data_IF_452006425977
#
_entry.id   IF_452006425977
#
_cell.length_a   1.000
_cell.length_b   1.000
_cell.length_c   1.000
_cell.angle_alpha   90.00
_cell.angle_beta   90.00
_cell.angle_gamma   90.00
#
_symmetry.space_group_name_H-M   'P 1'
#
loop_
_entity.id
_entity.type
_entity.pdbx_description
1 polymer ?
#
# COMPACT_ATOMS: atom_id res chain seq x y z
N UNK A 1 -4.66 -27.28 -65.51
CA UNK A 1 -5.97 -27.55 -65.16
C UNK A 1 -6.48 -27.66 -63.69
N UNK A 2 -7.10 -26.61 -63.20
CA UNK A 2 -7.63 -26.26 -62.09
C UNK A 2 -6.57 -26.25 -59.96
N UNK A 3 -6.21 -25.35 -59.88
CA UNK A 3 -7.39 -24.08 -59.67
C UNK A 3 -6.31 -22.49 -58.81
N UNK A 4 -6.41 -21.94 -59.21
CA UNK A 4 -5.54 -20.91 -59.16
C UNK A 4 -6.51 -20.14 -57.76
N UNK A 5 -5.90 -19.30 -57.17
CA UNK A 5 -6.29 -17.84 -56.52
C UNK A 5 -6.49 -18.11 -54.82
N UNK A 6 -5.34 -18.14 -54.06
CA UNK A 6 -5.55 -17.04 -52.53
C UNK A 6 -4.57 -17.01 -51.93
N UNK A 7 -3.42 -17.22 -52.88
CA UNK A 7 -1.77 -16.37 -52.12
C UNK A 7 -2.13 -14.69 -52.51
N UNK A 8 -2.45 -14.02 -51.78
CA UNK A 8 -2.10 -12.16 -51.41
C UNK A 8 -3.69 -11.56 -50.81
N UNK A 9 -4.04 -11.66 -49.58
CA UNK A 9 -4.49 -10.92 -48.62
C UNK A 9 -4.43 -10.92 -47.52
N UNK A 10 -3.25 -10.69 -46.73
CA UNK A 10 -3.35 -10.63 -45.34
C UNK A 10 -2.08 -10.35 -44.89
N UNK A 11 -1.66 -9.03 -45.70
CA UNK A 11 -0.27 -8.16 -44.98
C UNK A 11 -0.78 -7.13 -44.18
N UNK A 12 -1.42 -7.49 -42.74
CA UNK A 12 -1.75 -6.46 -41.97
C UNK A 12 -1.13 -6.73 -40.39
N UNK A 13 -0.13 -6.80 -40.07
CA UNK A 13 0.08 -6.51 -38.19
C UNK A 13 1.39 -6.88 -38.00
N UNK A 14 2.51 -5.98 -38.46
CA UNK A 14 3.59 -5.19 -38.31
C UNK A 14 2.51 -4.41 -37.01
N UNK A 15 2.73 -4.19 -35.75
CA UNK A 15 2.56 -3.44 -34.68
C UNK A 15 3.17 -4.16 -33.58
N UNK A 16 4.34 -2.60 -33.20
CA UNK A 16 4.39 -1.50 -31.99
C UNK A 16 4.13 -2.64 -30.75
N UNK A 17 5.43 -3.18 -29.74
CA UNK A 17 4.45 -3.10 -28.55
C UNK A 17 5.25 -1.38 -27.57
N UNK A 18 3.63 -0.86 -27.43
CA UNK A 18 3.73 0.18 -26.61
C UNK A 18 4.20 -0.47 -25.24
N UNK A 19 5.21 0.13 -24.62
CA UNK A 19 5.03 0.25 -23.04
C UNK A 19 3.79 1.50 -22.19
N UNK A 20 3.67 1.15 -20.99
CA UNK A 20 2.21 1.94 -20.56
C UNK A 20 0.66 1.73 -20.37
N UNK A 21 0.53 0.63 -20.82
CA UNK A 21 -0.73 0.41 -20.82
C UNK A 21 -1.97 -0.21 -19.73
N UNK A 22 -1.02 -0.75 -18.41
CA UNK A 22 -1.49 -1.03 -17.12
C UNK A 22 -1.91 0.60 -16.61
N UNK A 23 -1.07 1.66 -16.73
CA UNK A 23 -0.98 2.49 -15.49
C UNK A 23 -2.10 3.91 -16.59
N UNK A 24 -2.10 3.63 -17.67
CA UNK A 24 -2.78 4.92 -18.71
C UNK A 24 -4.60 4.30 -17.82
N UNK A 25 -4.50 3.09 -18.27
CA UNK A 25 -6.07 2.43 -18.21
C UNK A 25 -6.33 2.62 -16.50
N UNK A 26 -5.80 2.12 -15.18
CA UNK A 26 -5.93 3.00 -14.11
C UNK A 26 -6.15 4.71 -13.81
N UNK A 27 -5.60 5.23 -14.67
CA UNK A 27 -5.59 6.90 -14.56
C UNK A 27 -6.36 7.27 -14.95
N UNK A 28 -7.16 6.39 -16.09
CA UNK A 28 -8.67 6.87 -16.90
C UNK A 28 -9.00 6.62 -16.19
N UNK A 29 -9.93 5.01 -16.00
CA UNK A 29 -10.80 4.39 -15.04
C UNK A 29 -10.83 5.52 -13.97
N UNK A 30 -10.19 5.88 -12.58
CA UNK A 30 -10.18 6.68 -11.63
C UNK A 30 -10.81 8.16 -12.15
N UNK A 31 -10.30 8.68 -13.62
CA UNK A 31 -10.22 9.75 -14.08
C UNK A 31 -12.23 9.88 -14.32
N UNK A 32 -12.46 8.67 -15.25
CA UNK A 32 -13.58 8.28 -15.69
C UNK A 32 -14.57 8.68 -14.60
N UNK A 33 -14.84 7.89 -12.97
CA UNK A 33 -15.37 7.93 -12.16
C UNK A 33 -14.80 8.80 -11.13
N UNK A 34 -14.32 9.85 -11.03
CA UNK A 34 -14.06 11.33 -10.82
C UNK A 34 -14.51 12.17 -11.27
N UNK A 35 -14.68 11.96 -12.85
CA UNK A 35 -15.73 12.93 -13.78
C UNK A 35 -17.02 12.76 -13.59
N UNK A 36 -17.51 11.50 -13.26
CA UNK A 36 -18.61 10.84 -13.85
C UNK A 36 -19.26 11.04 -12.25
N UNK A 37 -18.86 11.02 -11.42
CA UNK A 37 -19.07 11.68 -9.95
C UNK A 37 -19.16 12.69 -9.53
N UNK A 38 -18.21 13.61 -9.86
CA UNK A 38 -18.57 15.14 -10.26
C UNK A 38 -19.49 15.55 -11.49
N UNK A 39 -19.68 14.84 -12.14
CA UNK A 39 -20.98 15.08 -13.35
C UNK A 39 -22.22 14.62 -12.37
N UNK A 40 -22.28 13.93 -12.20
CA UNK A 40 -22.87 13.57 -11.20
C UNK A 40 -23.84 14.40 -10.06
N UNK A 41 -23.10 14.85 -9.68
CA UNK A 41 -22.77 16.16 -8.37
C UNK A 41 -23.67 17.84 -9.08
N UNK A 42 -22.85 17.98 -10.45
CA UNK A 42 -23.14 18.96 -10.86
C UNK A 42 -24.18 19.14 -12.07
N UNK A 43 -24.89 18.00 -11.79
CA UNK A 43 -26.45 17.61 -12.65
C UNK A 43 -27.49 17.54 -11.26
N UNK A 44 -26.92 16.99 -10.35
CA UNK A 44 -27.77 17.13 -8.92
C UNK A 44 -27.78 18.74 -8.60
N UNK A 45 -26.88 19.39 -8.78
CA UNK A 45 -26.86 20.44 -8.30
C UNK A 45 -27.22 21.08 -9.40
N UNK A 46 -27.22 21.45 -10.66
CA UNK A 46 -28.24 22.30 -11.99
C UNK A 46 -29.84 21.88 -11.81
N UNK A 47 -30.27 20.72 -11.57
CA UNK A 47 -31.50 20.17 -10.76
C UNK A 47 -32.03 20.69 -9.82
N UNK A 48 -31.59 20.69 -8.33
CA UNK A 48 -31.80 21.45 -7.54
C UNK A 48 -31.91 23.24 -7.93
N UNK A 49 -31.22 23.82 -8.90
CA UNK A 49 -31.14 24.85 -8.56
C UNK A 49 -32.35 25.37 -9.98
N UNK A 50 -32.47 24.50 -10.78
CA UNK A 50 -33.98 24.51 -11.75
C UNK A 50 -35.16 24.48 -10.80
N UNK A 51 -35.21 23.58 -9.75
CA UNK A 51 -36.37 23.50 -8.28
C UNK A 51 -36.64 24.43 -7.81
N UNK A 52 -34.86 25.54 -7.54
CA UNK A 52 -35.01 26.28 -6.91
C UNK A 52 -35.58 27.39 -7.86
N UNK A 53 -35.82 27.90 -8.95
CA UNK A 53 -35.91 28.45 -9.92
C UNK A 53 -37.46 28.27 -10.13
N UNK A 54 -37.51 27.32 -10.45
CA UNK A 54 -39.36 26.57 -10.73
C UNK A 54 -40.03 27.17 -8.97
N UNK A 55 -39.42 27.01 -8.09
CA UNK A 55 -40.21 27.87 -6.85
C UNK A 55 -40.45 28.92 -7.00
N UNK A 56 -39.03 29.76 -7.08
CA UNK A 56 -39.20 31.26 -6.82
C UNK A 56 -40.39 31.42 -7.97
N UNK A 57 -40.35 31.38 -9.03
CA UNK A 57 -41.61 31.90 -10.21
C UNK A 57 -42.90 31.62 -9.39
N UNK A 58 -43.13 30.23 -8.90
CA UNK A 58 -44.07 29.78 -8.31
C UNK A 58 -44.37 31.03 -7.08
N UNK A 59 -43.30 30.96 -6.14
CA UNK A 59 -43.77 32.16 -5.37
C UNK A 59 -44.10 33.83 -5.77
N UNK A 60 -42.83 33.86 -7.02
CA UNK A 60 -43.26 35.66 -7.33
C UNK A 60 -44.98 35.01 -7.93
N UNK A 61 -45.42 33.95 -8.82
CA UNK A 61 -46.56 34.25 -9.12
C UNK A 61 -48.00 34.14 -7.83
N UNK A 62 -47.26 33.71 -6.86
CA UNK A 62 -48.36 33.28 -5.00
C UNK A 62 -48.01 35.36 -4.48
N UNK A 63 -47.22 35.71 -4.85
CA UNK A 63 -47.19 36.77 -4.01
C UNK A 63 -47.57 38.27 -4.91
N UNK A 64 -47.59 38.18 -6.70
CA UNK A 64 -48.50 39.30 -7.19
C UNK A 64 -50.15 38.99 -7.08
N UNK A 65 -50.70 37.96 -6.22
CA UNK A 65 -51.92 37.71 -5.73
C UNK A 65 -52.01 38.37 -4.22
N UNK A 66 -50.95 38.87 -3.65
CA UNK A 66 -50.99 39.15 -2.45
C UNK A 66 -50.86 40.93 -2.48
N UNK A 67 -52.14 41.94 -2.28
CA UNK A 67 -51.46 43.42 -2.34
C UNK A 67 -50.43 43.41 -1.00
N UNK A 68 -49.75 42.90 -0.82
CA UNK A 68 -49.13 43.33 1.13
C UNK A 68 -47.98 44.67 0.64
N UNK A 69 -47.63 45.33 1.54
CA UNK A 69 -46.66 46.54 0.84
C UNK A 69 -45.29 46.29 0.96
N UNK A 70 -44.62 46.76 -0.03
CA UNK A 70 -43.43 46.14 -0.78
C UNK A 70 -42.18 46.29 0.36
N UNK A 71 -42.99 46.60 1.61
CA UNK A 71 -41.43 46.23 2.58
C UNK A 71 -41.38 45.16 3.33
N UNK A 72 -42.05 44.57 2.72
CA UNK A 72 -42.09 42.83 3.91
C UNK A 72 -41.89 42.25 2.79
N UNK A 73 -41.88 41.97 1.33
CA UNK A 73 -41.33 41.54 0.62
C UNK A 73 -40.38 41.51 -0.17
N UNK A 74 -39.58 42.89 0.26
CA UNK A 74 -38.11 43.01 -0.05
C UNK A 74 -37.42 42.34 0.89
N UNK A 75 -37.71 41.75 2.29
CA UNK A 75 -37.38 40.85 3.55
C UNK A 75 -37.16 39.90 2.89
N UNK A 76 -37.95 39.10 2.38
CA UNK A 76 -38.21 37.71 1.89
C UNK A 76 -37.01 37.19 0.71
N UNK A 77 -37.22 38.17 -0.21
CA UNK A 77 -36.44 38.09 -1.20
C UNK A 77 -34.86 38.00 -0.58
N UNK A 78 -34.61 38.92 -0.06
CA UNK A 78 -33.41 39.10 0.77
C UNK A 78 -33.01 37.58 1.83
N UNK A 79 -34.05 37.22 2.54
CA UNK A 79 -33.72 35.89 2.90
C UNK A 79 -33.46 34.83 2.21
N UNK A 80 -34.18 35.08 1.02
CA UNK A 80 -33.87 33.28 -0.32
C UNK A 80 -32.52 33.72 -0.87
N UNK A 81 -32.30 34.46 -1.10
CA UNK A 81 -30.83 34.90 -1.67
C UNK A 81 -29.62 34.55 -0.31
N UNK A 82 -29.78 34.52 0.88
CA UNK A 82 -28.69 33.92 1.91
C UNK A 82 -29.31 32.30 2.11
N UNK A 83 -29.90 31.85 1.77
CA UNK A 83 -30.24 29.94 2.14
C UNK A 83 -28.71 29.54 1.18
N UNK A 84 -28.38 29.83 -0.23
CA UNK A 84 -27.66 29.02 -0.59
C UNK A 84 -25.96 29.49 -0.14
N UNK A 85 -25.92 30.79 -0.11
CA UNK A 85 -24.81 31.19 0.78
C UNK A 85 -24.74 30.58 2.61
N UNK A 86 -25.62 30.28 2.99
CA UNK A 86 -25.47 29.75 4.21
C UNK A 86 -25.19 28.14 4.17
N UNK A 87 -25.50 27.58 2.94
CA UNK A 87 -25.70 25.85 2.77
C UNK A 87 -23.58 26.13 2.17
N UNK A 88 -23.30 27.03 1.51
CA UNK A 88 -22.39 26.92 1.07
C UNK A 88 -20.85 27.41 2.05
N UNK A 89 -21.23 28.11 3.20
CA UNK A 89 -20.80 28.12 4.17
C UNK A 89 -20.40 26.94 5.25
N UNK A 90 -21.91 26.43 5.75
CA UNK A 90 -22.04 25.71 6.54
C UNK A 90 -21.08 24.17 5.49
N UNK A 91 -21.14 24.22 4.70
CA UNK A 91 -20.40 22.96 3.40
C UNK A 91 -18.92 22.96 3.65
N UNK A 92 -18.63 24.42 3.53
CA UNK A 92 -17.11 24.78 3.86
C UNK A 92 -16.48 24.34 5.27
N UNK A 93 -17.38 25.08 6.25
CA UNK A 93 -17.14 24.89 7.75
C UNK A 93 -16.71 23.47 7.73
N UNK A 94 -18.09 22.18 7.28
CA UNK A 94 -17.78 21.15 7.60
C UNK A 94 -16.87 20.31 6.75
N UNK A 95 -16.39 20.44 5.75
CA UNK A 95 -14.78 20.56 5.21
C UNK A 95 -13.42 20.70 6.09
N UNK A 96 -13.32 22.04 5.93
CA UNK A 96 -13.05 22.34 7.24
C UNK A 96 -12.46 21.59 8.79
N UNK A 97 -13.77 21.63 9.11
CA UNK A 97 -13.68 20.46 10.48
C UNK A 97 -13.53 19.30 10.39
N UNK A 98 -13.90 18.61 8.76
CA UNK A 98 -12.99 17.06 8.93
C UNK A 98 -11.88 16.97 8.84
N UNK A 99 -11.37 18.11 7.72
CA UNK A 99 -9.59 17.78 7.52
C UNK A 99 -8.93 18.32 8.69
N UNK A 100 -9.59 19.37 9.87
CA UNK A 100 -8.66 19.36 10.91
C UNK A 100 -8.76 18.10 11.88
N UNK A 101 -9.91 17.13 12.33
CA UNK A 101 -10.33 16.34 12.69
C UNK A 101 -9.62 14.88 12.53
N UNK A 102 -9.03 14.81 11.25
CA UNK A 102 -8.05 14.31 10.19
C UNK A 102 -6.52 14.41 10.43
N UNK A 103 -6.61 15.52 10.64
CA UNK A 103 -5.50 16.38 11.34
C UNK A 103 -4.64 16.06 12.41
N UNK A 104 -5.55 16.16 13.36
CA UNK A 104 -5.54 15.98 14.70
C UNK A 104 -5.27 14.76 15.79
N UNK A 105 -5.41 13.82 14.83
CA UNK A 105 -4.71 12.41 15.10
C UNK A 105 -3.42 12.11 15.04
N UNK A 106 -2.71 13.11 14.94
CA UNK A 106 -1.04 12.82 14.59
C UNK A 106 -0.55 13.01 16.12
N UNK A 107 0.11 11.82 16.71
CA UNK A 107 0.16 11.61 17.57
C UNK A 107 1.79 12.20 17.96
N UNK A 108 2.51 12.71 18.71
CA UNK A 108 3.85 13.72 18.92
C UNK A 108 4.80 12.73 19.43
N UNK A 109 5.79 11.95 19.18
CA UNK A 109 6.86 11.50 19.75
C UNK A 109 8.12 12.36 19.79
N UNK A 110 8.04 12.93 20.91
CA UNK A 110 9.41 13.26 21.63
C UNK A 110 10.40 12.54 22.19
N UNK A 111 11.45 11.74 21.65
CA UNK A 111 12.14 11.00 22.38
C UNK A 111 13.02 11.97 22.56
N UNK A 112 14.23 11.48 23.69
CA UNK A 112 15.25 12.22 24.16
C UNK A 112 15.76 11.36 24.52
N UNK A 113 16.62 10.65 23.53
CA UNK A 113 17.63 9.84 24.05
C UNK A 113 18.81 10.13 24.31
N UNK A 114 19.95 9.40 25.36
CA UNK A 114 21.03 9.65 25.88
C UNK A 114 21.30 7.85 26.08
N UNK A 115 22.79 8.14 26.52
CA UNK A 115 23.69 6.62 26.53
C UNK A 115 23.55 5.45 25.17
N UNK A 116 23.74 4.57 25.67
CA UNK A 116 23.54 3.14 24.83
C UNK A 116 22.74 3.23 23.97
N UNK A 117 21.56 3.24 23.98
CA UNK A 117 20.26 3.13 23.38
C UNK A 117 20.33 4.30 21.95
N UNK A 118 20.91 5.35 22.51
CA UNK A 118 20.83 6.62 21.19
C UNK A 118 22.19 5.72 20.67
N UNK A 119 23.74 5.55 20.97
CA UNK A 119 24.20 4.95 19.98
C UNK A 119 23.80 3.94 19.10
N UNK A 120 23.34 2.99 19.80
CA UNK A 120 22.70 1.74 18.86
C UNK A 120 21.74 2.24 18.06
N UNK A 121 21.17 3.35 18.20
CA UNK A 121 20.23 4.05 17.35
C UNK A 121 20.45 4.64 16.27
N UNK A 122 21.40 5.29 16.41
CA UNK A 122 22.52 6.00 15.31
C UNK A 122 23.18 5.20 14.37
N UNK A 123 23.69 3.59 14.72
CA UNK A 123 23.80 2.46 13.87
C UNK A 123 23.17 2.22 13.22
N UNK A 124 21.85 1.64 13.67
CA UNK A 124 21.02 0.98 12.89
C UNK A 124 20.39 2.18 11.85
N UNK A 125 20.18 3.19 12.24
CA UNK A 125 20.00 4.44 11.36
C UNK A 125 20.66 4.93 9.71
N UNK A 126 22.20 4.60 10.26
CA UNK A 126 23.51 4.89 9.26
C UNK A 126 23.30 3.69 8.33
N UNK A 127 23.07 2.70 8.46
CA UNK A 127 23.07 1.07 7.55
C UNK A 127 21.07 1.66 6.84
N UNK A 128 20.76 2.18 7.26
CA UNK A 128 19.11 2.03 6.93
C UNK A 128 19.42 2.33 5.36
N UNK A 129 20.12 3.30 4.75
CA UNK A 129 20.38 3.77 3.08
C UNK A 129 20.34 2.27 2.78
N UNK A 130 21.10 1.20 2.96
CA UNK A 130 21.25 -0.41 2.20
C UNK A 130 19.85 -1.13 1.93
N UNK A 131 19.03 -0.72 3.17
CA UNK A 131 17.43 -1.52 3.18
C UNK A 131 16.79 -1.27 2.31
N UNK A 132 17.02 0.55 2.18
CA UNK A 132 16.33 1.56 1.01
C UNK A 132 16.39 1.53 -0.09
N UNK A 133 17.95 1.00 -0.93
CA UNK A 133 18.45 0.48 -1.88
C UNK A 133 17.64 -0.90 -2.49
N UNK A 134 17.28 -1.70 -1.59
CA UNK A 134 16.91 -2.77 -1.47
C UNK A 134 15.78 -3.11 -2.87
N UNK A 135 15.56 -3.68 -4.08
CA UNK A 135 14.71 -3.64 -5.13
C UNK A 135 13.20 -4.17 -4.58
N UNK A 136 13.73 -4.70 -3.55
CA UNK A 136 12.44 -5.66 -3.08
C UNK A 136 12.40 -6.01 -1.33
N UNK A 137 11.75 -5.70 -0.77
CA UNK A 137 11.28 -5.91 0.77
C UNK A 137 9.56 -6.25 0.63
N UNK A 138 9.74 -7.75 1.47
CA UNK A 138 8.12 -8.27 1.50
C UNK A 138 7.76 -8.66 3.00
N UNK A 139 6.56 -8.18 3.44
CA UNK A 139 6.27 -9.07 4.15
C UNK A 139 5.69 -10.18 3.68
N UNK A 140 5.64 -11.20 4.43
CA UNK A 140 5.23 -12.51 4.46
C UNK A 140 3.92 -12.64 5.40
N UNK A 141 2.65 -12.75 4.58
CA UNK A 141 1.39 -12.23 5.66
C UNK A 141 0.75 -13.65 6.09
N UNK A 142 1.10 -14.38 5.21
CA UNK A 142 0.64 -16.00 5.40
C UNK A 142 1.31 -17.06 4.61
N UNK A 143 1.99 -18.01 5.31
CA UNK A 143 2.52 -19.34 4.54
C UNK A 143 1.76 -20.77 5.22
N UNK A 144 1.55 -21.33 4.09
CA UNK A 144 0.91 -22.53 4.08
C UNK A 144 1.49 -24.22 3.42
N UNK A 145 2.17 -24.70 4.19
CA UNK A 145 2.61 -25.88 3.44
C UNK A 145 1.58 -26.74 2.65
N UNK A 146 2.44 -27.08 1.33
CA UNK A 146 1.63 -27.60 0.52
C UNK A 146 1.57 -29.05 0.68
N UNK A 147 0.34 -29.50 0.93
CA UNK A 147 -0.18 -30.60 1.70
C UNK A 147 -0.21 -32.11 0.48
N UNK A 148 -0.40 -31.57 -1.05
CA UNK A 148 -0.52 -32.56 -1.77
C UNK A 148 0.76 -32.77 -2.91
N UNK A 149 0.62 -33.64 -3.39
CA UNK A 149 1.45 -33.67 -4.92
C UNK A 149 0.89 -32.73 -6.36
N UNK A 150 0.02 -32.67 -6.34
CA UNK A 150 -0.80 -31.82 -7.09
C UNK A 150 -0.73 -30.54 -6.64
N UNK A 151 -0.51 -30.48 -5.37
CA UNK A 151 -0.55 -28.27 -4.95
C UNK A 151 0.79 -28.28 -5.15
N UNK A 152 2.06 -29.08 -5.36
CA UNK A 152 3.49 -28.94 -5.33
C UNK A 152 3.43 -28.56 -6.53
N UNK A 153 3.07 -29.11 -7.55
CA UNK A 153 3.16 -29.40 -8.96
C UNK A 153 2.35 -27.83 -10.00
N UNK A 154 1.27 -27.27 -9.46
CA UNK A 154 0.86 -26.39 -9.73
C UNK A 154 1.26 -25.05 -8.93
N UNK A 155 1.96 -24.96 -7.88
CA UNK A 155 2.78 -23.97 -7.46
C UNK A 155 4.76 -24.33 -7.58
N UNK A 156 5.02 -24.82 -9.04
CA UNK A 156 5.91 -24.97 -9.25
C UNK A 156 7.27 -25.56 -8.73
N UNK A 157 6.62 -26.45 -8.02
CA UNK A 157 7.46 -27.78 -7.13
C UNK A 157 7.56 -26.99 -5.43
N UNK A 158 6.93 -25.77 -5.23
CA UNK A 158 7.37 -25.40 -4.11
C UNK A 158 6.86 -26.12 -2.79
N UNK A 159 7.75 -26.40 -1.49
CA UNK A 159 6.97 -26.98 -0.46
C UNK A 159 5.72 -26.39 0.72
N UNK A 160 6.18 -24.50 0.04
CA UNK A 160 5.34 -23.36 1.01
C UNK A 160 4.64 -22.66 -0.17
N UNK A 161 3.39 -22.31 -0.04
CA UNK A 161 2.68 -21.30 -0.99
C UNK A 161 2.43 -19.77 -0.01
N UNK A 162 3.19 -18.95 -0.63
CA UNK A 162 3.76 -18.24 0.38
C UNK A 162 3.12 -16.59 -0.07
N UNK A 163 2.28 -15.89 0.93
CA UNK A 163 1.45 -14.81 0.21
C UNK A 163 2.13 -13.66 0.88
N UNK A 164 2.73 -12.65 0.51
CA UNK A 164 3.52 -11.89 1.06
C UNK A 164 3.08 -10.23 0.55
N UNK A 165 3.21 -9.40 0.81
CA UNK A 165 3.23 -7.84 0.32
C UNK A 165 4.31 -6.62 0.72
N UNK A 166 3.93 -5.78 -0.10
CA UNK A 166 5.10 -4.98 -0.99
C UNK A 166 6.03 -4.40 0.46
N UNK A 167 6.73 -4.22 0.97
CA UNK A 167 6.87 -3.57 2.65
C UNK A 167 7.15 -1.81 1.68
N UNK A 168 6.98 -0.85 1.83
CA UNK A 168 7.65 -0.04 2.01
C UNK A 168 8.69 0.34 3.21
N UNK A 169 9.67 0.91 2.85
CA UNK A 169 11.01 1.13 3.68
C UNK A 169 10.90 3.16 4.18
N UNK A 170 11.38 3.48 5.32
CA UNK A 170 11.16 4.53 5.36
C UNK A 170 12.46 5.13 6.25
N UNK A 171 12.70 6.01 6.59
CA UNK A 171 13.72 6.62 7.62
C UNK A 171 12.40 7.65 8.41
N UNK A 172 11.44 7.44 8.54
CA UNK A 172 10.12 8.29 8.83
C UNK A 172 9.52 7.43 9.40
N UNK A 173 8.46 7.75 10.48
CA UNK A 173 7.17 7.05 11.14
C UNK A 173 5.95 7.03 10.19
N UNK A 174 5.23 5.87 10.35
CA UNK A 174 3.91 5.99 9.51
C UNK A 174 3.38 7.14 9.82
N UNK A 175 2.99 7.94 8.27
CA UNK A 175 2.22 9.63 8.86
C UNK A 175 1.30 9.73 9.78
N UNK A 176 0.91 8.71 10.80
CA UNK A 176 0.11 9.14 12.29
C UNK A 176 0.67 9.49 12.94
N UNK A 177 1.88 9.71 13.25
CA UNK A 177 3.11 9.60 14.04
C UNK A 177 4.15 10.56 13.47
N UNK A 178 4.15 12.01 14.34
CA UNK A 178 5.18 12.71 14.09
C UNK A 178 6.38 12.40 15.05
N UNK A 179 7.76 12.14 14.79
CA UNK A 179 8.86 12.09 15.57
C UNK A 179 10.10 13.07 14.93
N UNK A 180 10.27 13.43 16.28
CA UNK A 180 11.78 14.30 16.21
C UNK A 180 12.69 13.90 15.69
N UNK A 181 12.82 12.31 15.11
CA UNK A 181 13.79 11.12 15.23
C UNK A 181 13.36 10.69 13.84
N UNK A 182 14.82 10.31 12.76
CA UNK A 182 14.62 9.49 11.59
C UNK A 182 14.76 8.56 12.11
N UNK A 183 12.98 7.56 12.20
CA UNK A 183 12.70 6.28 12.77
C UNK A 183 12.81 5.02 11.12
N UNK A 184 13.59 4.06 11.18
CA UNK A 184 13.64 3.25 10.81
C UNK A 184 12.46 1.86 10.54
N UNK A 185 11.90 2.54 9.73
CA UNK A 185 10.15 1.68 9.72
C UNK A 185 10.21 0.89 8.60
N UNK A 186 9.61 -0.01 8.41
CA UNK A 186 8.49 -0.98 7.82
C UNK A 186 7.02 -0.66 7.70
N UNK A 187 6.45 -0.70 6.50
CA UNK A 187 5.02 -0.21 6.25
C UNK A 187 4.62 -1.13 5.17
N UNK A 188 3.60 -1.61 5.77
CA UNK A 188 2.61 -2.67 4.63
C UNK A 188 1.62 -1.87 4.76
N UNK A 189 1.15 -0.92 4.77
CA UNK A 189 -0.68 -0.39 4.30
C UNK A 189 -0.81 -0.04 5.55
N UNK A 190 -1.73 -1.14 5.82
CA UNK A 190 -2.32 -0.79 7.45
C UNK A 190 -0.95 -1.49 8.80
N UNK A 191 -0.32 -2.08 8.21
CA UNK A 191 0.88 -2.53 9.24
C UNK A 191 1.82 -1.85 9.32
N UNK A 192 2.33 -0.97 10.82
CA UNK A 192 3.55 -0.64 10.44
C UNK A 192 4.52 -0.99 11.39
N UNK A 193 6.15 -1.11 11.42
CA UNK A 193 7.08 -1.75 12.74
C UNK A 193 8.12 -0.44 12.51
N UNK A 194 8.28 0.29 13.37
CA UNK A 194 8.89 1.37 13.52
C UNK A 194 10.17 0.96 14.65
N UNK A 195 11.36 1.30 14.77
CA UNK A 195 12.21 0.87 15.11
C UNK A 195 12.83 2.19 16.55
N UNK A 196 11.94 2.30 17.48
CA UNK A 196 12.82 3.51 18.35
C UNK A 196 14.19 2.96 19.44
N UNK A 197 14.68 3.71 19.51
CA UNK A 197 16.14 3.60 20.19
C UNK A 197 15.75 2.85 21.57
N UNK A 198 14.60 2.84 22.41
CA UNK A 198 14.01 2.33 23.26
C UNK A 198 13.19 1.06 23.34
N UNK A 199 12.31 0.84 22.46
CA UNK A 199 10.90 -0.08 22.29
C UNK A 199 11.02 -0.04 20.56
N UNK A 200 10.31 -1.46 19.98
CA UNK A 200 9.19 -0.90 19.17
C UNK A 200 8.31 -1.16 19.24
N UNK A 201 7.64 -0.01 17.59
CA UNK A 201 6.47 0.73 18.01
C UNK A 201 5.88 -0.13 16.65
N UNK A 202 4.71 -1.21 16.84
CA UNK A 202 3.77 -1.81 16.05
C UNK A 202 2.69 -1.22 16.05
N UNK A 203 1.93 -1.35 14.60
CA UNK A 203 0.79 -0.85 14.35
C UNK A 203 0.49 -1.92 13.88
N UNK A 204 -1.19 -2.34 13.75
CA UNK A 204 -1.56 -3.26 12.90
C UNK A 204 -3.41 -2.57 13.06
N UNK A 205 -3.78 -2.00 11.73
CA UNK A 205 -4.92 -1.14 11.31
C UNK A 205 -4.77 -0.18 12.38
N UNK A 206 -5.50 0.19 12.85
CA UNK A 206 -6.07 1.17 13.74
C UNK A 206 -5.48 1.05 14.63
N UNK A 207 -5.17 0.13 15.53
CA UNK A 207 -4.30 0.08 16.82
C UNK A 207 -2.67 -0.19 16.87
N UNK A 208 -2.21 0.25 18.08
CA UNK A 208 -0.68 0.75 18.20
C UNK A 208 -0.27 -0.56 19.47
N UNK A 209 0.54 -0.92 19.13
CA UNK A 209 1.50 -1.34 20.76
C UNK A 209 3.29 -0.97 20.63
N UNK A 210 3.90 -1.26 21.50
CA UNK A 210 4.59 -1.07 21.79
C UNK A 210 5.34 -3.17 22.32
N UNK A 211 6.52 -2.88 21.96
CA UNK A 211 7.11 -3.95 22.27
C UNK A 211 8.85 -3.85 22.58
N UNK A 212 9.19 -4.15 23.87
CA UNK A 212 10.58 -3.88 24.69
C UNK A 212 11.66 -5.10 23.91
N UNK A 213 12.66 -4.35 23.19
CA UNK A 213 13.84 -5.44 22.66
C UNK A 213 14.25 -6.30 23.53
N UNK A 214 14.23 -6.25 24.80
CA UNK A 214 14.26 -7.87 26.12
C UNK A 214 13.16 -8.85 25.15
N UNK A 215 11.99 -8.72 24.75
CA UNK A 215 11.65 -9.59 24.05
C UNK A 215 11.30 -10.41 23.29
N UNK A 216 12.34 -9.34 22.20
CA UNK A 216 12.59 -9.55 20.73
C UNK A 216 13.06 -10.92 21.04
N UNK A 217 12.88 -12.44 19.94
CA UNK A 217 13.14 -12.89 19.17
C UNK A 217 13.45 -12.76 17.53
N UNK A 218 14.91 -12.68 16.78
CA UNK A 218 15.57 -12.41 15.87
C UNK A 218 16.03 -14.00 15.22
N UNK A 219 15.56 -14.13 14.16
CA UNK A 219 16.19 -15.16 13.51
C UNK A 219 16.26 -14.54 11.87
N UNK A 220 17.35 -14.98 11.34
CA UNK A 220 17.96 -14.67 9.76
C UNK A 220 18.19 -16.07 9.02
N UNK A 221 17.42 -16.25 8.02
CA UNK A 221 18.22 -17.35 7.18
C UNK A 221 17.66 -17.57 5.45
N UNK A 222 18.54 -17.97 4.82
CA UNK A 222 18.35 -17.50 3.31
C UNK A 222 17.60 -18.88 2.73
N UNK A 223 16.42 -18.02 2.29
CA UNK A 223 15.43 -18.60 1.67
C UNK A 223 15.07 -18.55 0.24
N UNK A 224 15.27 -20.06 -0.46
CA UNK A 224 14.92 -19.89 -1.94
C UNK A 224 12.93 -19.32 -2.50
N UNK A 225 12.76 -18.46 -3.42
CA UNK A 225 11.20 -18.23 -3.27
C UNK A 225 11.48 -18.33 -5.11
N UNK A 226 10.27 -18.49 -5.35
CA UNK A 226 9.86 -18.23 -7.03
C UNK A 226 9.22 -17.23 -7.56
N UNK A 227 9.96 -16.89 -7.93
CA UNK A 227 9.46 -15.55 -8.58
C UNK A 227 8.98 -15.69 -10.08
N UNK A 228 8.22 -14.86 -10.44
CA UNK A 228 7.36 -14.66 -11.46
C UNK A 228 8.32 -13.68 -12.37
N UNK A 229 8.92 -14.43 -13.48
CA UNK A 229 9.87 -13.76 -14.93
C UNK A 229 11.06 -13.70 -14.08
N UNK A 230 11.86 -12.44 -14.02
CA UNK A 230 13.29 -12.15 -13.91
C UNK A 230 13.70 -12.31 -12.35
N UNK A 231 12.66 -11.83 -11.57
CA UNK A 231 13.05 -11.63 -9.99
C UNK A 231 13.40 -9.97 -10.28
N UNK A 232 13.59 -9.76 -9.01
CA UNK A 232 14.20 -8.25 -8.35
C UNK A 232 15.62 -8.26 -9.38
N UNK A 233 16.01 -7.00 -10.26
CA UNK A 233 16.98 -7.05 -10.62
C UNK A 233 18.41 -7.18 -10.08
N UNK A 234 18.68 -6.72 -8.82
CA UNK A 234 19.70 -6.78 -7.63
C UNK A 234 19.32 -8.28 -6.70
N UNK A 235 18.80 -9.05 -7.07
CA UNK A 235 18.55 -9.94 -6.19
C UNK A 235 19.72 -11.94 -6.79
N UNK A 236 19.59 -12.36 -5.44
CA UNK A 236 20.86 -13.22 -6.22
C UNK A 236 19.91 -14.44 -6.80
N UNK A 237 19.95 -15.06 -7.94
CA UNK A 237 19.35 -15.92 -8.59
C UNK A 237 19.93 -17.05 -8.78
N UNK A 238 19.66 -18.29 -8.31
CA UNK A 238 20.21 -19.25 -7.74
C UNK A 238 20.13 -20.83 -8.54
N UNK A 239 18.40 -20.21 -9.23
CA UNK A 239 18.15 -21.44 -10.20
C UNK A 239 16.94 -20.65 -10.78
N UNK A 240 15.61 -21.92 -11.86
CA UNK A 240 15.08 -21.55 -12.38
C UNK A 240 14.04 -22.94 -12.21
N UNK A 241 13.03 -22.70 -12.65
CA UNK A 241 11.82 -24.05 -11.89
C UNK A 241 10.50 -23.30 -13.32
N UNK A 242 10.05 -24.28 -13.68
CA UNK A 242 8.72 -24.32 -14.25
C UNK A 242 7.45 -23.98 -13.15
N UNK A 243 6.68 -22.77 -13.99
CA UNK A 243 5.35 -22.62 -13.61
C UNK A 243 4.80 -24.23 -13.13
N UNK A 244 4.38 -24.81 -14.00
CA UNK A 244 4.38 -26.32 -13.75
C UNK A 244 5.04 -27.40 -14.14
N UNK A 245 5.73 -28.19 -12.84
CA UNK A 245 7.21 -28.61 -12.85
C UNK A 245 6.35 -30.27 -13.10
N UNK A 246 7.19 -31.56 -13.02
CA UNK A 246 6.59 -32.59 -12.86
C UNK A 246 7.84 -32.67 -12.05
N UNK A 247 7.20 -34.21 -11.11
CA UNK A 247 8.38 -35.14 -10.32
C UNK A 247 9.65 -35.18 -10.39
N UNK A 248 10.12 -34.56 -11.45
CA UNK A 248 11.97 -34.34 -11.61
C UNK A 248 12.19 -32.95 -11.87
N UNK A 249 11.06 -32.10 -11.95
CA UNK A 249 11.35 -30.63 -11.81
C UNK A 249 11.55 -30.04 -13.14
N UNK A 250 11.36 -31.28 -13.86
CA UNK A 250 11.38 -30.24 -15.15
C UNK A 250 10.21 -29.91 -15.96
N UNK A 251 9.82 -29.48 -17.09
CA UNK A 251 8.32 -29.18 -17.65
C UNK A 251 7.55 -29.96 -17.91
N UNK A 252 6.49 -29.59 -17.26
CA UNK A 252 5.06 -30.65 -17.43
C UNK A 252 4.70 -30.23 -19.06
N UNK A 253 4.68 -30.60 -20.11
CA UNK A 253 4.11 -30.61 -20.99
C UNK A 253 2.67 -30.80 -21.70
N UNK A 254 1.89 -30.90 -20.42
CA UNK A 254 0.25 -31.33 -20.39
C UNK A 254 0.00 -29.98 -20.65
N UNK A 255 0.58 -29.03 -19.85
CA UNK A 255 0.54 -28.02 -19.54
C UNK A 255 0.33 -26.38 -20.84
N UNK A 256 -0.51 -26.05 -21.76
CA UNK A 256 0.18 -25.18 -22.71
C UNK A 256 0.42 -23.91 -21.63
N UNK A 257 1.50 -22.91 -22.67
CA UNK A 257 2.14 -22.41 -21.78
C UNK A 257 2.53 -22.02 -20.48
N UNK A 258 3.24 -23.25 -20.38
CA UNK A 258 4.35 -23.18 -18.98
C UNK A 258 5.65 -22.82 -18.92
N UNK A 259 5.68 -21.58 -18.43
CA UNK A 259 6.56 -20.30 -18.51
C UNK A 259 7.86 -21.15 -17.18
N UNK A 260 8.68 -20.42 -17.57
CA UNK A 260 9.87 -20.50 -16.76
C UNK A 260 10.29 -19.75 -15.55
N UNK A 261 10.19 -19.80 -14.59
CA UNK A 261 9.87 -18.91 -13.43
C UNK A 261 11.45 -18.80 -13.04
N UNK A 262 11.86 -18.04 -12.29
CA UNK A 262 13.89 -17.64 -11.76
C UNK A 262 13.32 -17.93 -10.22
N UNK A 263 13.83 -19.04 -9.50
CA UNK A 263 14.63 -19.00 -8.05
C UNK A 263 15.09 -18.15 -7.70
N UNK A 264 14.76 -17.35 -6.98
CA UNK A 264 15.92 -15.82 -6.25
C UNK A 264 15.65 -16.26 -4.77
N UNK A 265 17.09 -15.85 -4.22
CA UNK A 265 17.03 -16.41 -2.94
C UNK A 265 17.43 -14.84 -1.93
N UNK A 266 16.58 -14.73 -1.26
CA UNK A 266 15.69 -13.92 -0.19
C UNK A 266 16.79 -14.39 1.13
N UNK A 267 16.89 -13.01 2.17
CA UNK A 267 17.32 -13.49 3.07
C UNK A 267 15.76 -12.47 4.11
N UNK A 268 15.45 -13.81 4.83
CA UNK A 268 14.19 -14.06 5.62
C UNK A 268 14.43 -13.89 6.93
N UNK A 269 13.81 -12.43 7.50
CA UNK A 269 13.95 -11.90 8.53
C UNK A 269 12.72 -12.38 9.71
N UNK A 270 12.91 -12.72 10.38
CA UNK A 270 12.05 -12.86 11.51
C UNK A 270 11.73 -12.41 12.66
N UNK A 271 11.12 -11.60 13.32
CA UNK A 271 10.58 -10.80 14.37
C UNK A 271 9.31 -11.85 15.16
N UNK A 272 9.71 -12.24 16.33
CA UNK A 272 8.67 -12.84 17.02
C UNK A 272 8.90 -12.13 18.57
N UNK A 273 7.93 -12.08 19.32
CA UNK A 273 7.63 -11.66 21.08
C UNK A 273 6.90 -12.59 21.57
N UNK A 274 7.18 -13.14 22.81
CA UNK A 274 6.11 -13.89 23.55
C UNK A 274 4.88 -13.90 23.28
N UNK A 275 4.63 -12.15 23.50
CA UNK A 275 3.16 -11.79 23.36
C UNK A 275 2.49 -12.36 21.92
N UNK A 276 2.66 -12.88 21.24
CA UNK A 276 2.18 -13.41 19.65
C UNK A 276 2.79 -12.34 18.39
N UNK A 277 3.23 -10.87 19.16
CA UNK A 277 3.48 -10.62 17.57
C UNK A 277 5.04 -11.03 16.65
N UNK A 278 4.41 -11.32 15.71
CA UNK A 278 5.58 -12.15 14.63
C UNK A 278 5.33 -11.40 12.98
N UNK A 279 6.10 -11.41 13.07
CA UNK A 279 6.41 -10.53 11.71
C UNK A 279 7.72 -11.08 10.77
N UNK A 280 7.72 -11.80 9.57
CA UNK A 280 8.38 -12.25 8.47
C UNK A 280 8.82 -11.16 7.50
N UNK A 281 9.73 -10.45 7.16
CA UNK A 281 10.62 -10.12 6.44
C UNK A 281 11.68 -10.68 5.12
N UNK A 282 10.86 -10.47 3.48
CA UNK A 282 11.70 -11.10 2.82
C UNK A 282 12.74 -10.14 2.01
N UNK A 283 14.30 -9.62 2.25
CA UNK A 283 14.98 -8.92 1.80
C UNK A 283 15.70 -9.31 0.05
N UNK A 284 15.65 -8.60 -0.57
CA UNK A 284 16.04 -9.34 -1.90
C UNK A 284 17.81 -9.71 -1.73
N UNK A 285 18.40 -8.93 -1.02
CA UNK A 285 19.55 -9.28 -0.53
C UNK A 285 19.90 -9.94 0.84
N UNK A 286 20.07 -11.02 0.63
CA UNK A 286 20.73 -12.08 1.99
C UNK A 286 21.56 -11.28 2.62
N UNK A 287 22.55 -10.73 2.63
CA UNK A 287 23.74 -10.04 2.88
C UNK A 287 22.90 -8.94 3.91
N UNK A 288 22.06 -7.99 3.29
CA UNK A 288 21.63 -7.07 3.98
C UNK A 288 20.85 -7.28 5.03
N UNK A 289 20.04 -8.32 4.68
CA UNK A 289 19.34 -9.31 5.65
C UNK A 289 20.47 -9.48 7.19
N UNK A 290 21.24 -10.04 6.55
CA UNK A 290 22.27 -10.66 7.70
C UNK A 290 22.41 -9.63 8.76
N UNK A 291 23.09 -8.53 7.87
CA UNK A 291 23.25 -7.12 8.86
C UNK A 291 23.05 -6.54 9.40
N UNK A 292 21.33 -6.37 9.04
CA UNK A 292 20.59 -5.88 9.71
C UNK A 292 20.07 -6.92 10.68
N UNK A 293 20.06 -7.77 11.01
CA UNK A 293 19.66 -8.53 12.14
C UNK A 293 20.97 -8.48 12.91
N UNK A 294 22.37 -8.89 12.63
CA UNK A 294 23.15 -8.72 13.72
C UNK A 294 23.30 -7.27 14.34
N UNK A 295 22.84 -6.22 13.86
CA UNK A 295 22.83 -4.74 14.31
C UNK A 295 21.31 -4.71 15.01
N UNK A 296 20.36 -5.23 14.96
CA UNK A 296 19.20 -5.14 15.89
C UNK A 296 19.58 -6.31 17.21
N UNK A 297 19.85 -7.40 17.05
CA UNK A 297 20.27 -8.68 17.79
C UNK A 297 22.06 -7.50 19.11
N UNK A 298 22.45 -6.53 18.34
CA UNK A 298 23.50 -5.94 18.84
C UNK A 298 22.74 -4.75 20.16
N UNK A 299 21.87 -4.37 20.16
CA UNK A 299 20.50 -3.62 21.03
C UNK A 299 21.35 -4.01 22.55
N UNK A 300 21.05 -3.23 23.53
CA UNK A 300 22.01 -3.45 24.61
C UNK A 300 21.03 -4.44 25.38
N UNK A 301 19.25 -3.90 25.17
CA UNK A 301 18.46 -4.65 26.15
C UNK A 301 18.35 -6.26 25.91
N UNK A 302 19.03 -6.56 24.30
CA UNK A 302 19.13 -8.07 23.83
C UNK A 302 20.35 -9.01 25.00
N UNK A 303 21.21 -8.24 24.92
CA UNK A 303 22.62 -8.91 25.55
C UNK A 303 22.21 -9.52 26.96
N UNK A 304 20.90 -9.05 27.75
CA UNK A 304 20.65 -9.42 29.01
C UNK A 304 20.13 -11.12 29.50
N UNK A 305 19.94 -11.88 28.46
CA UNK A 305 19.99 -13.51 28.61
C UNK A 305 20.98 -13.77 28.98
N UNK A 306 22.26 -13.68 29.40
CA UNK A 306 23.41 -14.51 30.07
C UNK A 306 23.13 -15.58 30.70
N UNK A 307 22.88 -16.81 30.31
CA UNK A 307 22.66 -17.66 31.02
C UNK A 307 23.14 -18.30 32.01
#
# INVERSE_FOLDING_TARGET
MHDSSTTSAQKLNRLVRPAAWPWLLLTTVVATILTSGFTGFTNGFTSFTNGFTSFTNELVSFTSKFTIPPNELTIFTNDLTRVPLIVLAVGLAFTITFGVLRAFRRVNLNCEVEGPNANWHSLIRSHWPGVTQLDSVWHVTEQRATQTPYHQKINAGADYIIHRQRVKVALSPHARVKSNLGLPTFIDGKHSISFLPDRILVRSGSSWSYHDYSDLRLSCHRQRVTEPGTGPDNSQRVGKTWQYANKNGGPDGRFKNNRELSVVLYGEVKLITPTGFCWILQLSRPETAATMTTILQAHPSLKTVTR
#
